data_IF_648045389265
#
_entry.id   IF_648045389265
#
_cell.length_a   1.000
_cell.length_b   1.000
_cell.length_c   1.000
_cell.angle_alpha   90.00
_cell.angle_beta   90.00
_cell.angle_gamma   90.00
#
_symmetry.space_group_name_H-M   'P 1'
#
loop_
_entity.id
_entity.type
_entity.pdbx_description
1 polymer ?
#
# COMPACT_ATOMS: atom_id res chain seq x y z
N UNK A 1 17.90 15.87 31.05
CA UNK A 1 16.47 14.77 31.46
C UNK A 1 15.13 15.93 30.82
N UNK A 2 14.75 17.36 31.25
CA UNK A 2 13.65 18.10 30.45
C UNK A 2 13.30 17.61 28.97
N UNK A 3 14.15 17.81 27.80
CA UNK A 3 14.06 17.54 26.75
C UNK A 3 14.08 16.32 26.14
N UNK A 4 14.37 15.12 26.99
CA UNK A 4 14.15 13.60 26.63
C UNK A 4 12.70 13.55 26.66
N UNK A 5 11.81 14.04 28.30
CA UNK A 5 11.01 14.33 28.64
C UNK A 5 9.99 14.62 27.60
N UNK A 6 10.03 15.94 26.92
CA UNK A 6 8.98 16.27 26.02
C UNK A 6 9.10 15.95 25.21
N UNK A 7 9.83 15.32 24.56
CA UNK A 7 10.44 14.25 22.78
C UNK A 7 9.44 13.16 23.06
N UNK A 8 9.51 12.58 24.48
CA UNK A 8 8.89 10.90 24.71
C UNK A 8 7.39 11.51 24.62
N UNK A 9 7.25 12.75 25.13
CA UNK A 9 5.70 13.19 25.79
C UNK A 9 5.10 13.33 24.06
N UNK A 10 5.51 13.92 23.24
CA UNK A 10 4.95 14.31 21.41
C UNK A 10 4.81 12.92 21.26
N UNK A 11 6.24 11.68 21.06
CA UNK A 11 5.67 10.90 21.00
C UNK A 11 4.72 9.84 20.89
N UNK A 12 4.40 9.99 22.23
CA UNK A 12 3.02 9.36 22.92
C UNK A 12 2.06 10.09 22.69
N UNK A 13 1.88 11.58 22.55
CA UNK A 13 0.30 12.07 21.80
C UNK A 13 0.33 11.51 20.64
N UNK A 14 1.53 11.33 19.84
CA UNK A 14 1.38 11.23 17.94
C UNK A 14 0.65 9.64 18.04
N UNK A 15 1.40 9.00 18.94
CA UNK A 15 0.68 7.64 19.04
C UNK A 15 -0.74 7.42 18.80
N UNK A 16 -0.76 8.55 20.16
CA UNK A 16 -2.26 7.96 21.13
C UNK A 16 -3.58 8.66 19.69
N UNK A 17 -3.17 10.22 18.85
CA UNK A 17 -3.69 10.38 17.30
C UNK A 17 -4.09 9.71 16.61
N UNK A 18 -2.81 8.62 15.75
CA UNK A 18 -2.82 7.76 15.06
C UNK A 18 -3.88 6.17 15.33
N UNK A 19 -3.55 5.84 16.66
CA UNK A 19 -4.44 5.12 17.26
C UNK A 19 -5.91 5.09 16.55
N UNK A 20 -6.20 6.86 17.11
CA UNK A 20 -7.75 6.96 16.85
C UNK A 20 -7.86 7.38 15.39
N UNK A 21 -7.16 7.92 14.47
CA UNK A 21 -7.29 8.01 13.47
C UNK A 21 -7.69 6.47 12.86
N UNK A 22 -6.63 5.68 12.83
CA UNK A 22 -6.96 4.15 12.68
C UNK A 22 -8.34 3.74 12.72
N UNK A 23 -8.79 4.22 14.05
CA UNK A 23 -9.92 3.71 14.58
C UNK A 23 -11.17 4.19 13.74
N UNK A 24 -11.22 5.66 13.60
CA UNK A 24 -12.05 6.03 12.48
C UNK A 24 -12.47 5.94 11.32
N UNK A 25 -11.06 5.41 10.79
CA UNK A 25 -11.08 5.19 9.37
C UNK A 25 -10.78 3.82 9.19
N UNK A 26 -11.18 2.52 9.86
CA UNK A 26 -10.99 1.51 10.01
C UNK A 26 -11.56 0.85 8.36
N UNK A 27 -12.17 1.12 7.82
CA UNK A 27 -12.66 0.60 6.95
C UNK A 27 -11.93 1.11 5.17
N UNK A 28 -11.66 2.07 5.81
CA UNK A 28 -10.63 2.85 4.57
C UNK A 28 -9.21 1.98 4.35
N UNK A 29 -9.00 1.69 5.95
CA UNK A 29 -7.40 1.45 5.81
C UNK A 29 -7.67 -0.26 5.28
N UNK A 30 -8.65 -1.56 5.56
CA UNK A 30 -8.72 -2.55 5.31
C UNK A 30 -9.10 -2.46 3.77
N UNK A 31 -9.73 -1.68 3.36
CA UNK A 31 -9.75 -1.46 1.81
C UNK A 31 -8.74 -0.91 1.32
N UNK A 32 -7.61 -0.31 1.47
CA UNK A 32 -6.43 0.27 0.87
C UNK A 32 -5.36 -0.90 0.50
N UNK A 33 -5.41 -1.69 2.03
CA UNK A 33 -5.10 -2.95 2.19
C UNK A 33 -5.07 -3.99 1.32
N UNK A 34 -6.35 -4.16 1.48
CA UNK A 34 -7.49 -5.46 0.63
C UNK A 34 -6.62 -5.00 -1.00
N UNK A 35 -7.31 -4.01 -1.66
CA UNK A 35 -7.05 -3.22 -3.11
C UNK A 35 -5.01 -3.67 -3.49
N UNK A 36 -4.23 -3.39 -2.57
CA UNK A 36 -3.33 -3.67 -2.55
C UNK A 36 -2.64 -4.78 -2.79
N UNK A 37 -2.98 -5.74 -1.96
CA UNK A 37 -2.63 -7.04 -1.84
C UNK A 37 -3.31 -7.89 -2.92
N UNK A 38 -4.78 -7.53 -3.15
CA UNK A 38 -5.38 -7.84 -4.12
C UNK A 38 -5.10 -8.05 -5.64
N UNK A 39 -4.56 -6.50 -5.53
CA UNK A 39 -4.04 -5.69 -6.67
C UNK A 39 -2.50 -6.41 -7.32
N UNK A 40 -1.54 -6.97 -6.28
CA UNK A 40 -0.14 -7.48 -6.17
C UNK A 40 -0.58 -8.91 -7.06
N UNK A 41 -1.65 -9.55 -6.32
CA UNK A 41 -1.61 -10.67 -6.32
C UNK A 41 -2.15 -11.35 -8.02
N UNK A 42 -2.93 -10.13 -8.21
CA UNK A 42 -3.62 -10.43 -9.68
C UNK A 42 -2.98 -9.48 -11.18
N UNK A 43 -1.95 -8.42 -10.73
CA UNK A 43 -0.63 -8.29 -11.33
C UNK A 43 0.19 -9.12 -11.68
N UNK A 44 0.56 -9.85 -10.41
CA UNK A 44 1.12 -11.29 -10.59
C UNK A 44 1.15 -12.48 -11.33
N UNK A 45 -0.35 -12.16 -11.49
CA UNK A 45 -0.62 -13.67 -11.87
C UNK A 45 -0.92 -12.84 -13.29
N UNK A 46 -1.36 -12.14 -13.60
CA UNK A 46 -1.29 -11.59 -15.44
C UNK A 46 -0.07 -11.54 -16.11
N UNK A 47 1.14 -10.96 -15.49
CA UNK A 47 2.36 -11.68 -15.25
C UNK A 47 2.89 -12.93 -15.85
N UNK A 48 2.58 -13.72 -14.84
CA UNK A 48 2.79 -15.66 -14.98
C UNK A 48 1.77 -15.57 -16.47
N UNK A 49 1.18 -15.59 -16.49
CA UNK A 49 0.03 -16.10 -17.50
C UNK A 49 0.44 -15.59 -19.27
N UNK A 50 0.79 -14.06 -19.03
CA UNK A 50 1.14 -13.48 -20.73
C UNK A 50 2.50 -14.08 -20.69
N UNK A 51 3.36 -14.55 -19.79
CA UNK A 51 4.71 -14.69 -20.04
C UNK A 51 5.28 -16.14 -19.90
N UNK A 52 3.77 -16.84 -19.85
CA UNK A 52 4.09 -18.60 -19.19
C UNK A 52 5.37 -18.38 -18.53
N UNK A 53 5.56 -17.91 -17.06
CA UNK A 53 6.31 -18.49 -16.61
C UNK A 53 6.07 -19.19 -15.21
N UNK A 54 6.54 -20.26 -14.91
CA UNK A 54 6.69 -20.74 -13.20
C UNK A 54 6.84 -20.12 -12.33
N UNK A 55 5.87 -20.42 -11.44
CA UNK A 55 6.30 -19.67 -10.26
C UNK A 55 7.91 -19.64 -9.40
N UNK A 56 8.43 -19.56 -9.80
CA UNK A 56 9.92 -19.19 -9.40
C UNK A 56 10.35 -17.77 -10.85
N UNK A 57 9.89 -18.20 -11.21
CA UNK A 57 10.24 -17.00 -12.19
C UNK A 57 9.22 -15.64 -12.31
N UNK A 58 8.02 -15.66 -12.26
CA UNK A 58 7.39 -14.82 -11.40
C UNK A 58 7.75 -14.26 -10.54
N UNK A 59 8.41 -14.84 -9.43
CA UNK A 59 9.18 -13.96 -7.97
C UNK A 59 9.94 -13.25 -8.55
N UNK A 60 11.20 -14.12 -9.61
CA UNK A 60 12.04 -13.22 -9.91
C UNK A 60 11.56 -12.17 -10.52
N UNK A 61 10.97 -12.13 -11.19
CA UNK A 61 9.95 -11.24 -12.64
C UNK A 61 9.23 -9.64 -11.69
N UNK A 62 8.78 -9.79 -10.07
CA UNK A 62 7.94 -9.12 -9.62
C UNK A 62 9.25 -8.17 -8.98
N UNK A 63 10.04 -9.02 -8.20
CA UNK A 63 11.76 -8.28 -7.75
C UNK A 63 12.15 -7.77 -8.47
N UNK A 64 11.69 -7.81 -10.24
CA UNK A 64 13.05 -6.82 -10.94
C UNK A 64 14.13 -7.45 -11.81
N UNK A 65 14.31 -8.63 -11.32
CA UNK A 65 15.27 -9.54 -11.26
C UNK A 65 15.21 -9.83 -13.00
N UNK A 66 13.75 -10.27 -13.06
CA UNK A 66 13.72 -11.13 -14.50
C UNK A 66 12.82 -10.50 -15.60
N UNK A 67 12.99 -9.82 -16.95
CA UNK A 67 12.53 -8.81 -18.06
C UNK A 67 11.60 -9.99 -18.13
N UNK A 68 10.25 -9.21 -18.06
CA UNK A 68 8.48 -9.37 -18.58
C UNK A 68 7.97 -8.50 -19.76
N UNK A 69 7.21 -9.10 -20.57
CA UNK A 69 6.55 -8.46 -21.85
C UNK A 69 5.22 -7.87 -21.20
N UNK A 70 5.45 -6.68 -20.67
CA UNK A 70 4.32 -5.84 -20.15
C UNK A 70 3.22 -5.43 -21.44
N UNK A 71 1.77 -5.43 -21.03
CA UNK A 71 1.09 -5.15 -21.87
C UNK A 71 0.51 -4.10 -21.51
N UNK A 72 -0.46 -2.90 -21.89
CA UNK A 72 -2.12 -2.00 -21.40
C UNK A 72 -2.64 -2.74 -20.29
N UNK A 73 -3.22 -4.12 -20.31
CA UNK A 73 -3.76 -4.12 -19.10
C UNK A 73 -2.92 -5.00 -17.80
N UNK A 74 -1.53 -5.32 -18.38
CA UNK A 74 -0.56 -5.25 -16.71
C UNK A 74 -0.14 -4.35 -16.35
N UNK A 75 -0.13 -2.80 -17.07
CA UNK A 75 0.06 -1.51 -16.50
C UNK A 75 -0.88 -0.91 -15.97
N UNK A 76 -2.19 -0.93 -16.06
CA UNK A 76 -3.24 -0.73 -16.02
C UNK A 76 -3.40 -0.91 -14.40
N UNK A 77 -3.24 -2.39 -14.65
CA UNK A 77 -3.94 -2.95 -13.21
C UNK A 77 -2.77 -2.69 -11.74
N UNK A 78 -1.26 -2.51 -12.41
CA UNK A 78 0.16 -2.20 -11.74
C UNK A 78 -0.20 -0.81 -10.99
N UNK A 79 -0.71 0.35 -11.96
CA UNK A 79 -0.89 1.45 -11.78
C UNK A 79 -2.00 1.50 -10.43
N UNK A 80 -2.77 0.98 -10.81
CA UNK A 80 -4.74 1.15 -10.07
C UNK A 80 -4.22 0.59 -8.27
N UNK A 81 -3.41 -0.73 -8.60
CA UNK A 81 -2.98 -1.50 -6.98
C UNK A 81 -1.65 0.00 -6.08
N UNK A 82 -1.63 0.95 -6.92
CA UNK A 82 -0.48 1.83 -6.16
C UNK A 82 -1.39 3.03 -6.04
N UNK A 83 -2.17 3.75 -7.48
CA UNK A 83 -2.53 4.73 -6.76
C UNK A 83 -4.05 4.68 -6.14
N UNK A 84 -4.57 3.83 -5.78
CA UNK A 84 -5.97 3.50 -5.23
C UNK A 84 -5.29 3.60 -3.78
N UNK A 85 -4.97 2.82 -3.29
CA UNK A 85 -4.53 2.84 -1.83
C UNK A 85 -3.84 4.07 -1.54
N UNK A 86 -3.15 4.73 -2.39
CA UNK A 86 -2.40 5.98 -2.24
C UNK A 86 -3.64 7.20 -1.78
N UNK A 87 -4.77 7.07 -2.72
CA UNK A 87 -5.41 8.00 -2.91
C UNK A 87 -6.34 8.04 -1.58
N UNK A 88 -6.81 6.63 -0.73
CA UNK A 88 -7.93 6.13 0.07
C UNK A 88 -6.49 6.94 1.55
N UNK A 89 -5.69 6.27 1.57
CA UNK A 89 -5.00 7.06 2.77
C UNK A 89 -4.32 8.44 2.82
N UNK A 90 -4.28 9.10 1.57
CA UNK A 90 -4.53 10.00 1.53
C UNK A 90 -5.49 11.07 1.80
N UNK A 91 -6.64 10.63 1.38
CA UNK A 91 -8.11 11.24 1.82
C UNK A 91 -8.16 10.81 3.90
N UNK A 92 -7.69 9.94 4.15
CA UNK A 92 -8.12 9.43 5.36
C UNK A 92 -7.06 10.31 6.68
N UNK A 93 -5.63 10.76 6.00
CA UNK A 93 -4.72 11.56 6.23
C UNK A 93 -5.70 13.12 6.11
N UNK A 94 -5.78 13.35 4.99
CA UNK A 94 -6.28 14.83 4.93
C UNK A 94 -7.97 15.11 6.14
N UNK A 95 -9.16 14.38 5.82
CA UNK A 95 -10.24 13.92 6.50
C UNK A 95 -9.29 14.66 8.15
N UNK A 96 -8.62 13.40 8.45
CA UNK A 96 -8.24 13.63 10.21
C UNK A 96 -7.08 14.70 10.78
N UNK A 97 -6.58 15.68 9.22
CA UNK A 97 -5.87 17.12 9.56
C UNK A 97 -6.93 18.50 9.74
N UNK A 98 -8.09 17.86 9.34
CA UNK A 98 -8.82 19.42 9.03
C UNK A 98 -10.33 18.93 10.49
N UNK A 99 -10.01 17.66 11.04
CA UNK A 99 -10.86 18.06 12.59
C UNK A 99 -10.23 18.01 13.44
#
# INVERSE_FOLDING_TARGET
ALGAYWAMNDINNMSINMDKIVQAHQLEWFAAIGIFFGGTLLWSYLIKRRNNLSFGEMLLAIVGIKKIKRNLPINIVHALTIIIPVAIMSYVFASSSSA
#
